data_IF_215790010706
#
_entry.id   IF_215790010706
#
_cell.length_a   1.000
_cell.length_b   1.000
_cell.length_c   1.000
_cell.angle_alpha   90.00
_cell.angle_beta   90.00
_cell.angle_gamma   90.00
#
_symmetry.space_group_name_H-M   'P 1'
#
loop_
_entity.id
_entity.type
_entity.pdbx_description
1 polymer ?
#
# COMPACT_ATOMS: atom_id res chain seq x y z
N UNK A 1 -31.46 -58.70 -19.95
CA UNK A 1 -30.84 -58.49 -21.49
C UNK A 1 -30.10 -57.65 -21.01
N UNK A 2 -28.99 -58.00 -20.97
CA UNK A 2 -27.50 -56.97 -21.12
C UNK A 2 -26.89 -57.06 -21.89
N UNK A 3 -26.97 -55.54 -22.30
CA UNK A 3 -26.02 -55.42 -23.34
C UNK A 3 -24.85 -55.32 -22.97
N UNK A 4 -23.95 -56.74 -23.21
CA UNK A 4 -22.92 -56.36 -23.62
C UNK A 4 -22.33 -55.46 -24.51
N UNK A 5 -21.69 -53.93 -23.92
CA UNK A 5 -21.06 -53.25 -24.84
C UNK A 5 -19.49 -53.80 -25.68
N UNK A 6 -19.58 -54.32 -26.69
CA UNK A 6 -18.19 -54.77 -27.46
C UNK A 6 -17.40 -53.97 -27.51
N UNK A 7 -15.56 -54.74 -26.69
CA UNK A 7 -14.64 -54.22 -26.41
C UNK A 7 -14.24 -52.99 -27.55
N UNK A 8 -14.98 -53.12 -28.64
CA UNK A 8 -14.43 -52.73 -29.86
C UNK A 8 -15.28 -51.18 -29.66
N UNK A 9 -16.30 -51.14 -29.54
CA UNK A 9 -17.19 -49.82 -29.27
C UNK A 9 -17.04 -49.18 -28.27
N UNK A 10 -16.39 -49.74 -27.10
CA UNK A 10 -16.20 -49.15 -25.97
C UNK A 10 -14.91 -48.17 -26.38
N UNK A 11 -13.64 -48.91 -26.98
CA UNK A 11 -12.68 -48.09 -27.69
C UNK A 11 -12.66 -47.51 -28.49
N UNK A 12 -13.84 -46.98 -29.84
CA UNK A 12 -14.58 -46.13 -30.42
C UNK A 12 -15.42 -44.86 -29.51
N UNK A 13 -15.85 -45.41 -28.65
CA UNK A 13 -16.46 -44.24 -27.47
C UNK A 13 -15.33 -43.44 -27.01
N UNK A 14 -14.15 -43.89 -26.64
CA UNK A 14 -13.37 -43.42 -26.09
C UNK A 14 -12.33 -42.85 -26.52
N UNK A 15 -12.27 -42.81 -28.00
CA UNK A 15 -11.72 -42.00 -28.84
C UNK A 15 -12.08 -40.53 -29.12
N UNK A 16 -13.66 -40.70 -29.42
CA UNK A 16 -14.89 -39.85 -29.67
C UNK A 16 -14.19 -39.23 -28.34
N UNK A 17 -14.24 -39.40 -27.21
CA UNK A 17 -14.57 -38.34 -26.01
C UNK A 17 -12.87 -37.70 -26.11
N UNK A 18 -11.67 -38.67 -26.16
CA UNK A 18 -10.92 -37.72 -26.37
C UNK A 18 -10.62 -36.69 -27.63
N UNK A 19 -10.98 -36.86 -28.70
CA UNK A 19 -11.27 -36.03 -29.68
C UNK A 19 -12.18 -34.34 -29.32
N UNK A 20 -13.21 -34.90 -28.61
CA UNK A 20 -14.26 -34.17 -27.99
C UNK A 20 -13.51 -33.30 -27.23
N UNK A 21 -12.89 -33.87 -26.02
CA UNK A 21 -12.02 -33.17 -25.41
C UNK A 21 -10.73 -31.78 -25.58
N UNK A 22 -10.33 -32.71 -27.42
CA UNK A 22 -8.80 -32.13 -27.54
C UNK A 22 -9.51 -30.94 -27.71
N UNK A 23 -10.50 -30.97 -28.77
CA UNK A 23 -11.43 -30.14 -30.03
C UNK A 23 -12.05 -28.67 -28.59
N UNK A 24 -12.58 -29.08 -27.57
CA UNK A 24 -13.31 -28.43 -26.30
C UNK A 24 -11.96 -27.54 -25.92
N UNK A 25 -10.45 -28.15 -25.52
CA UNK A 25 -9.72 -27.32 -25.28
C UNK A 25 -8.72 -26.23 -26.33
N UNK A 26 -8.79 -27.20 -27.45
CA UNK A 26 -8.38 -26.25 -28.27
C UNK A 26 -9.41 -24.94 -28.69
N UNK A 27 -10.37 -25.05 -28.19
CA UNK A 27 -11.48 -23.70 -28.88
C UNK A 27 -11.41 -23.05 -27.71
N UNK A 28 -11.36 -23.00 -26.25
CA UNK A 28 -11.40 -22.72 -25.29
C UNK A 28 -9.54 -21.61 -25.58
N UNK A 29 -8.13 -22.21 -25.69
CA UNK A 29 -7.30 -21.68 -25.93
C UNK A 29 -6.96 -21.08 -27.34
N UNK A 30 -7.99 -20.98 -28.08
CA UNK A 30 -7.98 -19.68 -29.18
C UNK A 30 -9.05 -18.95 -28.88
N UNK A 31 -9.83 -19.18 -28.02
CA UNK A 31 -10.85 -17.76 -27.65
C UNK A 31 -9.65 -17.32 -26.41
N UNK A 32 -8.90 -17.61 -25.48
CA UNK A 32 -8.83 -16.61 -24.95
C UNK A 32 -7.09 -16.80 -25.12
N UNK A 33 -6.47 -16.97 -26.40
CA UNK A 33 -5.08 -17.08 -26.76
C UNK A 33 -4.55 -15.20 -26.23
N UNK A 34 -5.21 -14.33 -26.57
CA UNK A 34 -4.68 -13.07 -26.12
C UNK A 34 -4.88 -13.00 -24.89
N UNK A 35 -5.94 -12.93 -24.07
CA UNK A 35 -5.64 -12.68 -22.68
C UNK A 35 -4.08 -13.60 -22.36
N UNK A 36 -4.48 -14.53 -22.79
CA UNK A 36 -2.47 -15.47 -22.46
C UNK A 36 -1.71 -15.00 -22.95
N UNK A 37 -1.86 -14.34 -24.16
CA UNK A 37 -0.33 -13.54 -24.40
C UNK A 37 -0.43 -12.25 -23.94
N UNK A 38 -1.24 -11.48 -23.11
CA UNK A 38 -1.62 -10.18 -22.41
C UNK A 38 -0.65 -10.79 -21.36
N UNK A 39 -1.13 -11.31 -20.17
CA UNK A 39 -0.55 -11.74 -19.36
C UNK A 39 1.28 -11.79 -19.33
N UNK A 40 1.08 -13.11 -20.04
CA UNK A 40 3.22 -13.47 -20.59
C UNK A 40 3.76 -12.40 -20.43
N UNK A 41 2.65 -10.91 -21.85
CA UNK A 41 4.01 -9.92 -21.91
C UNK A 41 3.88 -9.16 -20.99
N UNK A 42 2.38 -9.23 -20.13
CA UNK A 42 2.73 -8.29 -18.42
C UNK A 42 3.18 -8.71 -17.04
N UNK A 43 3.27 -10.16 -17.22
CA UNK A 43 3.39 -10.82 -15.86
C UNK A 43 4.77 -10.23 -15.53
N UNK A 44 6.08 -10.13 -16.07
CA UNK A 44 6.91 -9.75 -15.48
C UNK A 44 6.58 -8.05 -14.83
N UNK A 45 6.01 -7.38 -15.47
CA UNK A 45 5.52 -5.86 -14.48
C UNK A 45 4.86 -6.25 -13.15
N UNK A 46 3.75 -7.27 -13.88
CA UNK A 46 2.50 -7.58 -12.31
C UNK A 46 3.70 -8.45 -11.55
N UNK A 47 4.14 -9.34 -11.55
CA UNK A 47 4.73 -9.62 -10.46
C UNK A 47 6.00 -8.69 -9.78
N UNK A 48 6.84 -7.91 -10.30
CA UNK A 48 7.23 -6.56 -9.74
C UNK A 48 6.71 -5.89 -8.93
N UNK A 49 5.20 -5.73 -9.48
CA UNK A 49 4.35 -5.08 -8.81
C UNK A 49 4.08 -5.59 -7.29
N UNK A 50 2.94 -6.83 -7.52
CA UNK A 50 2.87 -7.39 -6.76
C UNK A 50 3.87 -8.10 -5.38
N UNK A 51 4.97 -8.41 -5.77
CA UNK A 51 6.63 -8.70 -5.00
C UNK A 51 6.67 -7.21 -4.10
N UNK A 52 6.30 -6.11 -4.08
CA UNK A 52 6.23 -4.76 -4.12
C UNK A 52 5.24 -4.50 -3.09
N UNK A 53 4.32 -4.53 -3.77
CA UNK A 53 3.07 -4.38 -2.85
C UNK A 53 3.30 -5.47 -1.60
N UNK A 54 3.26 -6.51 -1.74
CA UNK A 54 3.28 -7.95 -0.85
C UNK A 54 4.48 -6.88 0.13
N UNK A 55 5.84 -6.91 -0.37
CA UNK A 55 6.76 -6.58 0.70
C UNK A 55 6.29 -4.96 1.37
N UNK A 56 5.51 -4.28 0.86
CA UNK A 56 5.07 -3.08 1.78
C UNK A 56 4.31 -3.67 2.84
N UNK A 57 3.30 -4.18 2.22
CA UNK A 57 1.80 -4.90 2.98
C UNK A 57 2.53 -5.94 4.68
N UNK A 58 3.59 -6.64 4.42
CA UNK A 58 4.58 -7.40 5.03
C UNK A 58 4.92 -6.37 6.24
N UNK A 59 5.90 -5.27 5.56
CA UNK A 59 6.38 -4.39 6.24
C UNK A 59 5.36 -3.49 6.90
N UNK A 60 3.68 -3.28 6.79
CA UNK A 60 2.81 -2.02 7.34
C UNK A 60 2.46 -3.14 8.42
N UNK A 61 2.11 -4.72 8.15
CA UNK A 61 2.30 -5.53 8.92
C UNK A 61 2.59 -5.68 10.23
N UNK A 62 3.95 -5.66 10.74
CA UNK A 62 4.90 -5.67 11.17
C UNK A 62 5.40 -4.49 12.43
N UNK A 63 4.98 -3.35 11.26
CA UNK A 63 4.91 -1.74 12.12
C UNK A 63 3.63 -1.97 12.82
N UNK A 64 2.50 -2.72 12.91
CA UNK A 64 1.33 -2.62 13.38
C UNK A 64 1.21 -3.40 14.31
N UNK A 65 1.93 -4.40 14.61
CA UNK A 65 2.10 -5.64 15.49
C UNK A 65 3.53 -5.17 16.33
N UNK A 66 4.21 -4.34 15.94
CA UNK A 66 4.73 -3.28 16.57
C UNK A 66 4.11 -1.87 17.68
N UNK A 67 3.33 -1.78 17.31
CA UNK A 67 2.33 -0.64 17.72
C UNK A 67 3.72 0.70 17.79
N UNK A 68 3.79 0.72 16.65
CA UNK A 68 4.69 2.19 16.53
C UNK A 68 4.01 2.99 15.37
N UNK A 69 3.88 3.75 15.96
CA UNK A 69 3.72 5.14 15.51
C UNK A 69 3.90 5.76 14.43
N UNK A 70 3.48 6.74 13.50
CA UNK A 70 3.98 7.66 12.44
C UNK A 70 4.90 8.33 13.09
N UNK A 71 5.08 8.81 14.24
CA UNK A 71 5.91 9.92 15.11
C UNK A 71 7.22 8.69 15.37
N UNK A 72 7.20 7.42 15.64
CA UNK A 72 8.49 6.53 15.46
C UNK A 72 9.31 6.01 14.35
N UNK A 73 8.19 6.02 13.25
CA UNK A 73 8.66 5.84 11.99
C UNK A 73 9.49 7.28 11.78
N UNK A 74 9.03 8.37 11.69
CA UNK A 74 9.75 9.61 11.39
C UNK A 74 11.19 9.61 12.48
N UNK A 75 10.99 9.72 13.45
CA UNK A 75 12.66 9.23 14.33
C UNK A 75 13.68 8.28 14.14
N UNK A 76 12.84 7.14 13.52
CA UNK A 76 13.84 5.95 13.19
C UNK A 76 14.40 6.41 11.45
N UNK A 77 13.63 7.53 10.52
CA UNK A 77 14.46 7.96 9.61
C UNK A 77 15.35 9.45 9.79
N UNK A 78 15.01 10.09 10.75
CA UNK A 78 15.47 11.21 11.43
C UNK A 78 16.88 10.66 11.92
N UNK A 79 16.85 9.77 12.87
CA UNK A 79 18.20 9.14 13.40
C UNK A 79 19.02 8.60 12.25
N UNK A 80 18.59 7.62 11.11
CA UNK A 80 19.81 7.68 9.60
C UNK A 80 20.10 8.42 8.55
N UNK A 81 18.90 9.31 8.77
CA UNK A 81 19.13 10.59 7.59
C UNK A 81 19.34 11.93 8.01
N UNK A 82 19.22 12.32 9.27
CA UNK A 82 19.52 13.91 10.41
C UNK A 82 19.98 14.93 8.75
N UNK A 83 20.23 15.13 8.23
CA UNK A 83 21.28 16.16 7.39
C UNK A 83 20.53 16.62 6.30
N UNK A 84 19.76 14.96 5.60
CA UNK A 84 18.84 14.85 4.61
C UNK A 84 17.66 16.13 4.47
N UNK A 85 17.51 16.78 3.03
CA UNK A 85 16.28 17.15 2.94
C UNK A 85 14.87 16.59 3.37
N UNK A 86 14.43 16.97 3.82
CA UNK A 86 12.79 16.55 4.29
C UNK A 86 11.45 17.10 3.71
N UNK A 87 11.62 18.79 3.19
CA UNK A 87 10.79 19.48 2.94
C UNK A 87 11.71 20.66 1.45
N UNK A 88 10.93 20.77 0.50
CA UNK A 88 11.70 21.73 -0.17
C UNK A 88 10.37 22.44 -0.24
N UNK A 89 10.56 23.96 -0.36
CA UNK A 89 9.15 24.60 0.02
C UNK A 89 9.72 25.83 -0.36
N UNK A 90 9.40 26.81 -1.66
CA UNK A 90 9.24 27.78 -2.29
C UNK A 90 11.33 28.18 -2.15
N UNK A 91 11.97 28.76 -1.97
CA UNK A 91 13.52 28.91 -2.03
C UNK A 91 13.94 28.42 -0.61
N UNK A 92 13.44 27.45 0.37
CA UNK A 92 14.07 26.57 1.48
C UNK A 92 13.81 25.82 0.98
N UNK A 93 14.66 24.85 1.92
CA UNK A 93 15.11 23.24 2.50
C UNK A 93 14.99 23.36 3.86
N UNK A 94 14.59 22.10 4.31
CA UNK A 94 13.79 21.87 5.57
C UNK A 94 14.62 20.40 5.93
N UNK A 95 15.85 20.27 6.25
CA UNK A 95 16.22 18.67 6.61
C UNK A 95 15.43 18.05 7.71
N UNK A 96 15.81 16.66 8.03
CA UNK A 96 15.11 15.98 8.82
C UNK A 96 15.42 16.49 10.43
N UNK A 97 16.37 16.63 10.74
CA UNK A 97 16.75 17.20 12.05
C UNK A 97 15.66 18.52 12.48
N UNK A 98 16.12 19.51 11.72
CA UNK A 98 15.07 20.80 12.05
C UNK A 98 13.34 20.36 12.12
N UNK A 99 12.99 19.55 10.83
CA UNK A 99 12.03 19.10 11.15
C UNK A 99 11.02 18.38 12.58
N UNK A 100 12.50 17.62 12.69
CA UNK A 100 12.20 16.93 14.62
C UNK A 100 12.40 17.38 15.48
N UNK A 101 12.96 18.82 15.52
CA UNK A 101 13.08 19.41 16.75
C UNK A 101 11.80 20.19 16.62
N UNK A 102 11.57 20.83 15.52
CA UNK A 102 9.85 22.16 15.41
C UNK A 102 8.72 21.24 15.97
N UNK A 103 8.61 19.64 15.35
CA UNK A 103 7.53 18.76 15.53
C UNK A 103 7.75 18.64 17.25
N UNK A 104 9.09 18.34 17.82
CA UNK A 104 8.93 18.08 19.07
C UNK A 104 8.66 19.41 19.66
N UNK A 105 8.94 20.63 19.59
CA UNK A 105 8.65 21.75 20.24
C UNK A 105 7.19 21.35 20.55
N UNK A 106 6.33 21.54 18.90
CA UNK A 106 5.08 21.73 18.67
C UNK A 106 4.21 20.94 19.46
N UNK A 107 4.73 19.36 19.83
CA UNK A 107 4.31 18.56 19.97
C UNK A 107 4.49 19.06 22.06
N UNK A 108 4.90 19.24 22.59
CA UNK A 108 5.43 19.53 24.15
C UNK A 108 4.32 20.69 24.11
N UNK A 109 4.76 21.69 23.35
CA UNK A 109 3.58 23.45 23.95
C UNK A 109 1.99 22.58 23.70
N UNK A 110 1.43 21.90 22.81
CA UNK A 110 0.47 21.30 22.91
C UNK A 110 0.13 19.97 24.25
N UNK A 111 0.91 19.19 24.71
CA UNK A 111 0.95 18.80 25.51
C UNK A 111 1.38 19.28 27.27
N UNK A 112 1.84 20.35 26.99
CA UNK A 112 1.77 21.58 28.34
C UNK A 112 0.44 22.15 28.31
N UNK A 113 -0.27 22.65 27.48
CA UNK A 113 -2.31 22.80 27.24
C UNK A 113 -3.07 21.87 27.92
N UNK A 114 -2.05 20.76 28.06
CA UNK A 114 -3.06 19.51 28.61
C UNK A 114 -4.01 18.88 27.43
N UNK A 115 -3.75 18.79 26.65
CA UNK A 115 -3.79 17.93 25.78
C UNK A 115 -3.36 16.59 25.67
N UNK A 116 -4.29 15.63 25.42
CA UNK A 116 -3.80 13.93 25.87
C UNK A 116 -4.03 13.32 24.33
N UNK A 117 -3.63 12.29 24.59
CA UNK A 117 -3.99 11.02 23.37
C UNK A 117 -5.62 10.33 23.76
N UNK A 118 -5.54 11.04 22.06
CA UNK A 118 -7.43 10.83 21.86
C UNK A 118 -7.89 11.73 21.26
N UNK A 119 -7.40 13.22 22.08
CA UNK A 119 -8.48 14.57 21.72
C UNK A 119 -8.17 14.92 20.49
N UNK A 120 -8.94 15.46 20.24
CA UNK A 120 -9.31 16.10 18.33
C UNK A 120 -8.61 17.45 18.27
N UNK A 121 -7.71 17.58 17.91
CA UNK A 121 -7.29 19.23 17.00
C UNK A 121 -7.58 19.26 15.65
N UNK A 122 -8.58 20.45 15.32
CA UNK A 122 -8.53 20.87 13.94
C UNK A 122 -7.35 21.96 13.61
N UNK A 123 -6.88 21.29 12.45
CA UNK A 123 -5.26 22.09 11.83
C UNK A 123 -6.47 23.18 10.45
N UNK A 124 -6.32 24.02 10.51
CA UNK A 124 -6.83 24.74 9.88
C UNK A 124 -5.42 26.34 8.97
N UNK A 125 -4.84 25.25 7.71
CA UNK A 125 -3.85 26.55 7.81
C UNK A 125 -3.86 26.17 5.80
N UNK A 126 -3.18 27.08 5.63
CA UNK A 126 -2.49 26.73 3.74
C UNK A 126 -1.35 25.92 4.19
N UNK A 127 -1.24 25.55 2.70
CA UNK A 127 -0.30 24.21 2.32
C UNK A 127 1.24 24.73 2.52
N UNK A 128 2.00 24.20 3.54
CA UNK A 128 2.87 24.91 4.16
C UNK A 128 3.62 23.72 4.79
N UNK A 129 5.16 23.52 4.41
CA UNK A 129 5.69 22.66 5.50
C UNK A 129 4.96 22.34 6.97
N UNK A 130 5.18 23.56 7.64
CA UNK A 130 4.27 24.02 8.75
C UNK A 130 3.06 23.22 9.56
N UNK A 131 2.37 22.95 8.20
CA UNK A 131 1.19 21.98 8.34
C UNK A 131 1.39 20.70 8.37
N UNK A 132 2.74 20.18 7.99
CA UNK A 132 2.44 18.43 7.59
C UNK A 132 3.82 18.67 9.51
N UNK A 133 4.32 19.58 9.89
CA UNK A 133 5.35 19.73 11.15
C UNK A 133 4.27 19.87 12.30
N UNK A 134 3.39 20.77 12.12
CA UNK A 134 2.13 20.70 13.49
C UNK A 134 1.46 19.07 13.11
N UNK A 135 1.43 18.68 12.50
CA UNK A 135 0.02 17.31 12.26
C UNK A 135 1.59 16.50 12.87
N UNK A 136 2.66 16.12 12.77
CA UNK A 136 3.91 15.53 13.16
C UNK A 136 3.85 15.56 14.79
N UNK A 137 3.78 16.98 15.06
CA UNK A 137 4.10 17.25 16.34
C UNK A 137 2.82 16.71 17.39
N UNK A 138 1.09 16.82 16.92
CA UNK A 138 0.19 16.52 17.52
C UNK A 138 0.61 15.00 17.71
N UNK A 139 0.56 14.20 16.50
CA UNK A 139 1.11 12.88 16.29
C UNK A 139 1.65 12.27 17.47
N UNK A 140 2.76 13.11 17.83
CA UNK A 140 3.60 12.38 18.20
C UNK A 140 3.18 12.24 19.80
N UNK A 141 2.40 12.98 20.56
CA UNK A 141 1.84 13.23 21.49
C UNK A 141 0.45 12.09 21.34
N UNK A 142 0.01 11.45 20.35
CA UNK A 142 -1.34 10.97 20.51
C UNK A 142 -2.50 11.56 20.23
N UNK A 143 -2.50 12.85 20.06
CA UNK A 143 -3.46 13.93 19.50
C UNK A 143 -3.91 13.72 18.25
N UNK A 144 -5.61 13.32 17.66
CA UNK A 144 -5.82 13.34 16.40
C UNK A 144 -6.06 14.58 15.51
N UNK A 145 -5.38 14.90 14.87
CA UNK A 145 -5.39 15.60 14.01
C UNK A 145 -6.59 15.96 12.77
N UNK A 146 -7.78 17.11 13.10
CA UNK A 146 -8.74 17.08 11.80
C UNK A 146 -7.96 18.09 10.88
N UNK A 147 -7.68 17.61 9.97
CA UNK A 147 -6.99 18.08 8.77
C UNK A 147 -8.52 18.99 7.61
N UNK A 148 -8.09 20.54 8.09
CA UNK A 148 -9.26 21.31 7.44
C UNK A 148 -8.22 21.77 5.66
N UNK A 149 -8.77 21.41 4.86
CA UNK A 149 -8.42 22.40 3.74
C UNK A 149 -9.16 23.78 3.82
N UNK A 150 -8.24 24.86 3.92
CA UNK A 150 -8.43 25.97 3.57
C UNK A 150 -9.15 26.44 1.68
N UNK A 151 -9.13 25.65 0.88
CA UNK A 151 -9.28 26.38 -0.68
C UNK A 151 -11.35 25.10 -0.61
N UNK A 152 -11.56 24.71 0.33
CA UNK A 152 -13.33 24.49 0.26
C UNK A 152 -13.93 25.56 0.28
N UNK A 153 -14.50 25.83 -0.80
CA UNK A 153 -16.07 26.45 -1.32
C UNK A 153 -17.25 26.25 -0.79
#
# INVERSE_FOLDING_TARGET
>A
MSTEITSSELTILVYVLVIFVAASYSYIVNKHYKIIWIVLRTLHRDLRGIFRLARTIIRIGIVQFRNNTVGDAFNQTVAKYPCKTCFYFQDQSWNFKDVHELSNKIGNYFSTQGFRKGDVIGIFMENSPLYAVTWLGLSKIGVVSALVNTSLR
#
